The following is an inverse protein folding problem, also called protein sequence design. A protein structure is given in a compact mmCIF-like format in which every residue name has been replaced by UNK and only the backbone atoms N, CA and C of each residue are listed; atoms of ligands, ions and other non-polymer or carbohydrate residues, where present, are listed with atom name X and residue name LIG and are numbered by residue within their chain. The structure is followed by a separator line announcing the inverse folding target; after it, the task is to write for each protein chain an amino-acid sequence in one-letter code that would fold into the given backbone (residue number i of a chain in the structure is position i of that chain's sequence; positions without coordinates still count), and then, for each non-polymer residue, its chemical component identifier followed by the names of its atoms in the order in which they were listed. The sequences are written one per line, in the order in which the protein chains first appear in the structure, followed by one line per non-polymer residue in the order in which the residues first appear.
data_IF_402895120383
#
_entry.id   IF_402895120383
#
_cell.length_a   1.000
_cell.length_b   1.000
_cell.length_c   1.000
_cell.angle_alpha   90.00
_cell.angle_beta   90.00
_cell.angle_gamma   90.00
#
_symmetry.space_group_name_H-M   'P 1'
#
loop_
_entity.id
_entity.type
_entity.pdbx_description
1 polymer ?
#
# COMPACT_ATOMS: atom_id res chain seq x y z
N UNK A 1 7.65 1.70 -12.51
CA UNK A 1 7.85 1.87 -14.13
C UNK A 1 6.45 1.38 -14.97
N UNK A 2 5.44 0.84 -14.79
CA UNK A 2 4.30 0.71 -15.27
C UNK A 2 3.36 1.85 -15.08
N UNK A 3 2.85 2.63 -14.29
CA UNK A 3 2.62 3.63 -13.95
C UNK A 3 3.29 4.73 -14.92
N UNK A 4 4.15 5.07 -15.26
CA UNK A 4 4.79 5.98 -15.57
C UNK A 4 4.52 5.79 -16.91
N UNK A 5 4.42 4.68 -17.33
CA UNK A 5 4.64 3.91 -19.04
C UNK A 5 2.96 4.25 -19.17
N UNK A 6 1.76 4.07 -18.40
CA UNK A 6 0.27 4.29 -18.28
C UNK A 6 0.36 5.35 -18.30
N UNK A 7 0.65 6.15 -17.77
CA UNK A 7 0.54 8.42 -17.76
C UNK A 7 0.89 8.62 -19.13
N UNK A 8 2.23 8.37 -19.91
CA UNK A 8 2.71 8.50 -20.84
C UNK A 8 1.92 8.48 -21.95
N UNK A 9 0.99 7.02 -22.02
CA UNK A 9 0.26 6.61 -22.99
C UNK A 9 -1.56 7.00 -22.50
N UNK A 10 -1.81 8.47 -21.52
CA UNK A 10 -2.89 8.94 -21.22
C UNK A 10 -4.04 7.48 -20.63
N UNK A 11 -3.22 6.62 -20.60
CA UNK A 11 -4.11 5.81 -19.71
C UNK A 11 -4.68 6.06 -18.14
N UNK A 12 -5.58 5.30 -17.72
CA UNK A 12 -5.92 5.92 -16.39
C UNK A 12 -5.14 4.64 -15.51
N UNK A 13 -4.15 5.61 -14.98
CA UNK A 13 -3.73 4.43 -13.90
C UNK A 13 -3.83 4.60 -12.23
N UNK A 14 -4.24 3.79 -11.91
CA UNK A 14 -4.23 3.28 -10.37
C UNK A 14 -2.89 2.87 -9.41
N UNK A 15 -2.43 3.65 -8.80
CA UNK A 15 -1.10 2.94 -8.01
C UNK A 15 -1.48 2.21 -6.75
N UNK A 16 -0.87 0.97 -6.49
CA UNK A 16 -1.10 0.04 -5.78
C UNK A 16 0.48 -0.24 -4.53
N UNK A 17 -0.12 -0.08 -3.41
CA UNK A 17 0.69 -0.72 -2.33
C UNK A 17 0.43 -1.89 -1.65
N UNK A 18 1.27 -2.79 -1.04
CA UNK A 18 0.94 -3.91 -0.81
C UNK A 18 1.17 -3.65 0.94
N UNK A 19 0.01 -4.46 1.32
CA UNK A 19 0.25 -3.74 2.99
C UNK A 19 0.74 -5.24 3.85
N UNK A 20 1.61 -5.72 3.63
CA UNK A 20 2.36 -7.05 4.28
C UNK A 20 3.98 -7.39 3.41
N UNK A 21 4.56 -6.38 2.40
CA UNK A 21 5.63 -6.08 1.97
C UNK A 21 6.19 -5.05 2.55
N UNK A 22 7.41 -5.18 2.45
CA UNK A 22 8.48 -4.36 3.30
C UNK A 22 9.21 -3.66 1.08
N UNK A 23 9.69 -2.33 1.35
CA UNK A 23 9.86 -1.89 0.34
C UNK A 23 11.39 -1.40 0.16
N UNK A 24 12.37 -1.63 -0.92
CA UNK A 24 13.37 -1.54 -0.67
C UNK A 24 13.69 0.14 -0.99
N UNK A 25 14.64 1.02 -0.99
CA UNK A 25 15.18 2.26 -1.18
C UNK A 25 14.72 2.94 -2.88
N UNK A 26 14.73 2.03 -3.41
CA UNK A 26 14.34 2.23 -5.41
C UNK A 26 12.91 1.94 -5.59
N UNK A 27 12.05 2.04 -4.50
CA UNK A 27 10.64 1.59 -4.89
C UNK A 27 10.18 -0.07 -4.56
N UNK A 28 10.92 -0.63 -4.66
CA UNK A 28 10.59 -1.98 -5.35
C UNK A 28 10.59 -2.92 -4.31
N UNK A 29 9.65 -3.98 -4.29
CA UNK A 29 8.99 -4.58 -2.74
C UNK A 29 10.91 -5.44 -2.62
N UNK A 30 10.78 -5.88 -1.23
CA UNK A 30 12.29 -6.28 -0.73
C UNK A 30 11.98 -7.94 -1.44
N UNK A 31 12.65 -8.49 -1.65
CA UNK A 31 13.07 -9.45 -2.33
C UNK A 31 12.61 -10.85 -1.17
N UNK A 32 11.65 -12.14 -1.25
CA UNK A 32 10.81 -12.68 -0.74
C UNK A 32 12.11 -13.90 0.11
N UNK A 33 12.97 -13.73 -0.79
CA UNK A 33 14.27 -14.70 0.22
C UNK A 33 14.90 -13.85 1.55
N UNK A 34 14.31 -12.72 2.09
CA UNK A 34 15.19 -11.91 3.19
C UNK A 34 13.82 -12.31 4.12
N UNK A 35 14.67 -12.12 5.19
CA UNK A 35 13.87 -12.09 6.48
C UNK A 35 13.12 -11.25 6.83
N UNK A 36 13.58 -10.16 6.36
CA UNK A 36 12.62 -8.72 6.72
C UNK A 36 11.75 -8.16 5.34
N UNK A 37 11.37 -9.65 4.33
CA UNK A 37 10.27 -9.16 3.24
C UNK A 37 9.22 -9.00 3.29
N UNK A 38 8.48 -10.09 4.51
CA UNK A 38 7.16 -9.74 4.93
C UNK A 38 6.66 -9.46 6.11
N UNK A 39 5.87 -8.45 6.31
CA UNK A 39 5.22 -8.25 7.45
C UNK A 39 3.88 -9.25 7.98
N UNK A 40 3.70 -10.08 8.97
CA UNK A 40 3.53 -11.04 8.93
C UNK A 40 2.52 -10.42 10.69
N UNK A 41 3.00 -9.86 11.11
CA UNK A 41 1.75 -8.98 11.98
C UNK A 41 0.91 -8.00 12.16
N UNK A 42 -0.13 -7.89 11.78
CA UNK A 42 -1.77 -7.60 11.67
C UNK A 42 -1.56 -6.13 12.32
N UNK A 43 -0.88 -5.39 13.67
CA UNK A 43 -0.96 -4.08 13.93
C UNK A 43 0.45 -3.61 13.25
N UNK A 44 1.41 -4.25 12.75
CA UNK A 44 2.47 -3.49 12.17
C UNK A 44 1.90 -3.11 10.60
N UNK A 45 0.83 -4.17 9.96
CA UNK A 45 1.01 -3.60 8.61
C UNK A 45 -0.24 -3.02 9.00
N UNK A 46 -1.19 -2.27 9.32
CA UNK A 46 -1.83 -1.80 10.05
C UNK A 46 -1.33 -0.51 10.24
N UNK A 47 -0.15 -0.06 11.16
CA UNK A 47 0.84 1.05 11.16
C UNK A 47 1.46 1.45 9.81
N UNK A 48 1.93 0.27 9.08
CA UNK A 48 2.76 0.64 8.15
C UNK A 48 1.18 1.10 6.68
N UNK A 49 0.61 0.23 6.87
CA UNK A 49 -0.72 1.18 5.73
C UNK A 49 -0.85 2.79 5.82
N UNK A 50 -1.34 2.79 7.20
CA UNK A 50 -2.06 4.07 7.50
C UNK A 50 -1.23 5.33 7.20
N UNK A 51 0.41 4.99 7.94
CA UNK A 51 1.48 5.70 7.53
C UNK A 51 2.00 6.19 6.66
N UNK A 52 1.63 5.54 5.44
CA UNK A 52 2.26 5.70 3.49
C UNK A 52 0.97 5.75 3.27
N UNK A 53 -0.42 5.88 3.51
CA UNK A 53 -1.79 6.48 3.03
C UNK A 53 -1.71 8.21 3.57
N UNK A 54 -1.67 8.29 4.92
CA UNK A 54 -1.43 9.45 5.42
C UNK A 54 -0.32 10.30 4.59
N UNK A 55 1.08 10.09 4.40
CA UNK A 55 1.90 10.60 3.90
C UNK A 55 2.22 10.99 2.42
N UNK A 56 1.30 9.94 1.91
CA UNK A 56 1.15 9.45 0.33
C UNK A 56 2.89 9.40 0.17
N UNK A 57 3.40 8.20 0.61
CA UNK A 57 4.63 8.11 -0.01
C UNK A 57 4.99 6.26 0.47
N UNK A 58 6.11 5.64 -0.19
CA UNK A 58 6.49 4.54 0.16
C UNK A 58 7.63 4.60 1.25
N UNK A 59 6.87 4.33 2.56
CA UNK A 59 7.61 4.10 3.47
C UNK A 59 8.93 2.53 3.65
N UNK A 60 10.02 2.95 2.68
CA UNK A 60 10.82 1.93 2.67
C UNK A 60 11.55 1.32 4.08
N UNK A 61 12.53 -0.08 4.12
CA UNK A 61 12.48 -0.13 5.13
C UNK A 61 13.73 0.48 5.97
N UNK A 62 14.77 1.19 4.95
CA UNK A 62 15.79 1.68 5.76
C UNK A 62 15.43 3.34 6.64
N UNK A 63 14.06 3.39 5.96
CA UNK A 63 13.46 4.47 6.50
C UNK A 63 13.14 5.76 5.62
N UNK A 64 14.01 5.82 4.20
CA UNK A 64 13.87 6.08 3.56
C UNK A 64 11.62 6.50 2.58
N UNK A 65 11.59 7.66 2.16
CA UNK A 65 10.26 7.99 1.74
C UNK A 65 10.38 8.38 0.57
N UNK A 66 9.54 7.69 -0.80
CA UNK A 66 9.51 7.72 -1.64
C UNK A 66 7.90 8.51 -1.93
N UNK A 67 7.76 9.26 -2.69
CA UNK A 67 6.69 9.94 -3.09
C UNK A 67 5.76 9.30 -4.16
N UNK A 68 4.49 8.91 -3.50
CA UNK A 68 3.95 8.43 -4.21
C UNK A 68 2.30 8.50 -4.13
N UNK A 69 1.77 8.46 -5.41
CA UNK A 69 -0.05 8.70 -4.85
C UNK A 69 -0.94 7.54 -4.93
N UNK A 70 -1.06 7.49 -4.04
CA UNK A 70 -1.67 5.98 -3.22
C UNK A 70 -2.60 5.63 -3.48
N UNK A 71 -3.79 4.83 -4.20
CA UNK A 71 -4.86 4.68 -5.06
C UNK A 71 -5.91 3.38 -4.00
N UNK A 72 -4.86 2.53 -3.94
CA UNK A 72 -5.09 1.04 -3.56
C UNK A 72 -4.16 0.23 -2.90
N UNK A 73 -4.78 -0.39 -1.82
CA UNK A 73 -4.07 -0.78 -0.88
C UNK A 73 -4.28 -2.61 -1.02
N UNK A 74 -3.03 -3.37 -1.92
CA UNK A 74 -3.25 -4.97 -1.75
C UNK A 74 -3.20 -5.61 -0.37
N UNK A 75 -4.16 -6.68 -0.76
CA UNK A 75 -4.11 -7.62 0.96
C UNK A 75 -4.67 -9.57 0.61
N UNK A 76 -3.62 -9.83 0.86
CA UNK A 76 -3.79 -11.31 0.78
C UNK A 76 -4.67 -12.31 1.86
N UNK A 77 -5.73 -12.79 1.05
CA UNK A 77 -6.46 -13.47 1.74
C UNK A 77 -6.08 -15.28 2.07
N UNK A 78 -4.79 -15.82 2.03
CA UNK A 78 -4.42 -16.62 1.94
C UNK A 78 -3.73 -17.47 3.13
N UNK A 79 -3.47 -16.19 3.96
CA UNK A 79 -2.87 -16.17 5.31
C UNK A 79 -3.92 -16.68 6.46
N UNK A 80 -3.38 -17.27 7.51
CA UNK A 80 -4.48 -17.54 8.88
C UNK A 80 -4.98 -15.91 9.26
N UNK A 81 -3.54 -15.26 9.07
CA UNK A 81 -3.92 -13.73 9.87
C UNK A 81 -4.84 -12.40 9.08
N UNK A 82 -4.93 -12.98 7.59
CA UNK A 82 -5.20 -12.30 6.70
C UNK A 82 -6.78 -11.55 6.76
N UNK A 83 -7.66 -12.04 7.02
CA UNK A 83 -8.42 -11.55 7.85
C UNK A 83 -8.80 -10.60 8.96
N UNK A 84 -7.62 -10.79 9.99
CA UNK A 84 -7.31 -9.77 11.03
C UNK A 84 -6.87 -8.91 10.67
N UNK A 85 -6.11 -9.03 9.23
CA UNK A 85 -5.14 -7.83 8.65
C UNK A 85 -5.83 -6.97 8.22
N UNK A 86 -6.85 -7.42 7.43
CA UNK A 86 -7.64 -6.91 6.85
C UNK A 86 -8.77 -5.97 7.34
N UNK A 87 -9.34 -6.41 8.71
CA UNK A 87 -10.02 -5.63 9.65
C UNK A 87 -9.22 -5.21 9.94
N UNK A 88 -8.47 -4.61 10.25
CA UNK A 88 -7.03 -3.54 11.26
C UNK A 88 -6.61 -2.77 10.49
N UNK A 89 -6.51 -3.10 9.31
CA UNK A 89 -6.24 -2.38 8.23
C UNK A 89 -7.36 -1.01 7.76
N UNK A 90 -8.30 -1.94 7.84
CA UNK A 90 -9.62 -0.79 7.34
C UNK A 90 -10.10 -0.11 8.39
N UNK A 91 -9.75 -1.01 9.77
CA UNK A 91 -10.45 0.13 10.97
C UNK A 91 -9.36 1.20 11.46
N UNK A 92 -8.24 0.98 10.85
CA UNK A 92 -7.06 2.01 10.88
C UNK A 92 -7.11 3.20 9.95
N UNK A 93 -7.12 3.01 8.45
CA UNK A 93 -7.73 3.61 7.37
C UNK A 93 -8.92 4.71 8.17
N UNK A 94 -9.84 3.91 8.69
CA UNK A 94 -11.39 4.60 8.63
C UNK A 94 -10.95 5.92 10.55
N UNK A 95 -10.10 5.44 11.01
CA UNK A 95 -9.85 6.10 11.98
C UNK A 95 -8.71 7.49 11.70
N UNK A 96 -8.00 7.11 10.81
CA UNK A 96 -7.49 8.15 10.11
C UNK A 96 -8.21 9.40 9.24
N UNK A 97 -9.44 8.83 9.40
CA UNK A 97 -10.27 10.00 8.29
C UNK A 97 -10.31 9.62 6.55
N UNK A 98 -9.97 8.18 6.33
CA UNK A 98 -9.96 8.06 5.08
C UNK A 98 -11.16 7.13 4.62
N UNK A 99 -11.46 7.54 3.50
CA UNK A 99 -12.51 7.41 3.23
C UNK A 99 -12.39 6.57 1.77
N UNK A 100 -12.69 4.83 2.24
CA UNK A 100 -12.64 4.32 1.32
C UNK A 100 -13.89 4.07 0.31
N UNK A 101 -13.01 4.10 -1.46
CA UNK A 101 -14.23 3.91 -2.08
C UNK A 101 -13.61 2.89 -3.23
N UNK A 102 -14.52 2.40 -4.10
CA UNK A 102 -13.99 1.52 -5.36
C UNK A 102 -12.96 2.25 -6.29
N UNK A 103 -12.57 1.96 -7.26
CA UNK A 103 -11.38 2.86 -7.99
C UNK A 103 -12.60 3.61 -8.81
N UNK A 104 -13.87 3.25 -9.88
CA UNK A 104 -14.17 3.98 -10.38
C UNK A 104 -14.71 4.79 -9.58
N UNK A 105 -14.59 5.41 -8.38
CA UNK A 105 -15.50 6.00 -7.59
C UNK A 105 -14.60 7.31 -7.06
N UNK A 106 -13.54 6.92 -7.66
CA UNK A 106 -12.17 8.17 -7.42
C UNK A 106 -12.65 9.13 -8.26
N UNK A 107 -12.37 10.53 -7.48
CA UNK A 107 -12.44 11.93 -8.10
C UNK A 107 -11.53 11.76 -9.49
N UNK A 108 -10.25 11.33 -9.83
CA UNK A 108 -9.54 11.40 -10.30
C UNK A 108 -9.98 10.11 -12.08
N UNK A 109 -10.81 9.15 -11.46
CA UNK A 109 -11.60 8.30 -13.08
C UNK A 109 -12.52 8.44 -13.00
N UNK A 110 -13.39 9.65 -12.55
CA UNK A 110 -14.65 10.33 -12.71
C UNK A 110 -14.33 11.28 -13.81
#
# INVERSE_FOLDING_TARGET
QMEKAGKKLGMKTAVEIFADRNYEDNGNLVSRSKSNAMITDPEIAKKHVVKMVENQALNCYSGKQIPCEIDSVCLHGDGKSAVKTAKQIKEGLIKAGVILKPLNKLKKFI
#
